data_IF_299923003560
#
_entry.id   IF_299923003560
#
_cell.length_a   1.000
_cell.length_b   1.000
_cell.length_c   1.000
_cell.angle_alpha   90.00
_cell.angle_beta   90.00
_cell.angle_gamma   90.00
#
_symmetry.space_group_name_H-M   'P 1'
#
loop_
_entity.id
_entity.type
_entity.pdbx_description
1 polymer ?
#
# COMPACT_ATOMS: atom_id res chain seq x y z
N UNK A 1 -52.48 13.12 23.26
CA UNK A 1 -51.86 11.98 23.28
C UNK A 1 -51.92 11.23 22.25
N UNK A 2 -50.31 11.08 21.85
CA UNK A 2 -50.36 10.19 20.29
C UNK A 2 -49.11 11.11 19.56
N UNK A 3 -47.78 11.29 20.09
CA UNK A 3 -47.06 10.68 19.31
C UNK A 3 -46.50 11.42 17.70
N UNK A 4 -46.12 12.39 17.36
CA UNK A 4 -44.72 12.49 17.94
C UNK A 4 -43.90 11.46 17.28
N UNK A 5 -43.64 11.16 16.18
CA UNK A 5 -42.44 10.31 15.32
C UNK A 5 -42.61 10.63 13.71
N UNK A 6 -41.80 11.81 13.39
CA UNK A 6 -41.31 12.14 12.26
C UNK A 6 -40.63 12.52 11.45
N UNK A 7 -39.74 12.68 12.72
CA UNK A 7 -37.95 12.53 12.35
C UNK A 7 -37.57 11.65 13.23
N UNK A 8 -37.59 10.60 12.42
CA UNK A 8 -36.78 9.78 12.60
C UNK A 8 -35.95 8.85 11.60
N UNK A 9 -36.15 9.05 10.17
CA UNK A 9 -35.95 8.75 9.00
C UNK A 9 -35.30 9.09 7.81
N UNK A 10 -34.85 10.14 8.20
CA UNK A 10 -33.76 10.70 7.79
C UNK A 10 -32.24 11.10 8.16
N UNK A 11 -32.23 9.68 8.73
CA UNK A 11 -30.62 9.75 9.31
C UNK A 11 -30.38 8.13 8.78
N UNK A 12 -30.49 7.45 7.64
CA UNK A 12 -30.19 6.38 7.04
C UNK A 12 -29.00 6.82 6.79
N UNK A 13 -28.41 6.42 6.91
CA UNK A 13 -26.58 5.47 6.86
C UNK A 13 -25.76 7.21 6.53
N UNK A 14 -25.44 7.92 6.97
CA UNK A 14 -23.86 8.27 7.09
C UNK A 14 -23.62 7.04 8.22
N UNK A 15 -23.14 6.14 8.35
CA UNK A 15 -22.20 5.61 8.54
C UNK A 15 -21.32 6.18 8.54
N UNK A 16 -20.74 6.96 9.52
CA UNK A 16 -19.29 7.45 9.83
C UNK A 16 -18.24 6.77 9.06
N UNK A 17 -18.16 7.15 7.95
CA UNK A 17 -16.97 6.42 7.71
C UNK A 17 -15.57 6.62 8.67
N UNK A 18 -15.48 5.91 9.78
CA UNK A 18 -14.04 5.90 10.76
C UNK A 18 -13.39 6.32 9.59
N UNK A 19 -13.07 7.48 9.79
CA UNK A 19 -11.69 7.86 9.01
C UNK A 19 -10.41 7.23 9.02
N UNK A 20 -10.53 6.07 7.80
CA UNK A 20 -9.43 4.58 7.79
C UNK A 20 -8.17 5.66 7.53
N UNK A 21 -7.11 5.75 8.97
CA UNK A 21 -5.60 5.99 8.38
C UNK A 21 -5.27 5.90 7.17
N UNK A 22 -5.22 7.05 6.31
CA UNK A 22 -5.10 6.69 5.16
C UNK A 22 -3.22 6.47 4.73
N UNK A 23 -2.42 7.06 5.83
CA UNK A 23 -0.75 6.70 5.84
C UNK A 23 -0.51 5.76 6.79
N UNK A 24 0.29 4.99 6.70
CA UNK A 24 1.12 3.98 7.61
C UNK A 24 2.20 4.13 7.39
N UNK A 25 2.85 3.64 8.38
CA UNK A 25 4.84 3.83 8.90
C UNK A 25 5.63 3.37 7.11
N UNK A 26 5.32 2.27 6.14
CA UNK A 26 6.14 2.02 5.53
C UNK A 26 5.48 3.12 4.18
N UNK A 27 4.72 3.91 4.00
CA UNK A 27 3.85 4.60 2.84
C UNK A 27 4.37 6.51 2.92
N UNK A 28 4.82 6.39 4.53
CA UNK A 28 5.18 7.69 4.90
C UNK A 28 6.26 8.55 3.77
N UNK A 29 6.95 7.63 3.55
CA UNK A 29 8.27 8.12 2.96
C UNK A 29 7.48 8.33 0.94
N UNK A 30 6.31 7.86 0.56
CA UNK A 30 6.11 7.75 -0.38
C UNK A 30 4.65 8.96 -0.55
N UNK A 31 4.72 10.03 0.64
CA UNK A 31 4.45 11.29 0.61
C UNK A 31 5.34 12.37 0.54
N UNK A 32 6.75 12.18 -0.45
CA UNK A 32 7.83 12.87 -0.58
C UNK A 32 8.89 12.38 -2.14
N UNK A 33 8.42 13.12 -2.68
CA UNK A 33 9.16 13.34 -3.74
C UNK A 33 10.57 13.81 -3.81
N UNK A 34 11.79 13.48 -4.68
CA UNK A 34 12.63 14.07 -5.18
C UNK A 34 12.59 14.42 -6.87
N UNK A 35 13.16 15.69 -7.02
CA UNK A 35 13.35 16.27 -7.92
C UNK A 35 15.09 16.66 -7.97
N UNK A 36 15.63 16.02 -9.19
CA UNK A 36 16.82 16.77 -9.77
C UNK A 36 17.28 17.66 -10.85
N UNK A 37 17.37 18.57 -10.41
CA UNK A 37 17.80 19.92 -11.18
C UNK A 37 18.96 20.52 -11.10
N UNK A 38 19.97 19.30 -11.88
CA UNK A 38 21.22 19.81 -12.05
C UNK A 38 22.02 19.09 -11.40
N UNK A 39 22.78 20.03 -10.70
CA UNK A 39 23.25 19.39 -9.21
C UNK A 39 22.81 19.03 -7.69
N UNK A 40 21.70 19.58 -7.92
CA UNK A 40 20.55 20.09 -6.77
C UNK A 40 19.67 18.93 -7.03
N UNK A 41 19.15 18.30 -5.28
CA UNK A 41 18.46 17.74 -5.13
C UNK A 41 17.14 18.30 -4.31
N UNK A 42 16.18 18.87 -4.83
CA UNK A 42 14.95 19.21 -4.33
C UNK A 42 14.01 18.46 -3.56
N UNK A 43 13.56 18.33 -2.20
CA UNK A 43 12.91 17.61 -1.47
C UNK A 43 11.53 18.42 -1.53
N UNK A 44 10.20 17.78 -1.94
CA UNK A 44 9.33 18.03 -2.74
C UNK A 44 7.76 17.00 -1.99
N UNK A 45 6.93 17.83 -1.47
CA UNK A 45 5.59 16.72 -1.18
C UNK A 45 5.15 15.89 -2.94
N UNK A 46 4.63 14.79 -2.51
CA UNK A 46 4.60 14.02 -4.06
C UNK A 46 2.76 14.25 -4.18
N UNK A 47 3.04 15.69 -4.70
CA UNK A 47 1.37 16.00 -4.88
C UNK A 47 0.44 14.89 -5.71
N UNK A 48 1.04 14.02 -6.83
CA UNK A 48 0.69 13.40 -7.48
C UNK A 48 -0.46 12.16 -6.47
N UNK A 49 0.79 11.76 -5.45
CA UNK A 49 0.34 10.74 -4.43
C UNK A 49 -0.42 11.20 -3.64
N UNK A 50 -0.87 12.56 -3.02
CA UNK A 50 -1.65 13.30 -2.50
C UNK A 50 -2.92 13.78 -2.84
N UNK A 51 -2.85 14.08 -3.83
CA UNK A 51 -3.85 13.97 -5.26
C UNK A 51 -5.10 13.14 -5.05
N UNK A 52 -4.16 11.97 -5.39
CA UNK A 52 -5.36 11.12 -5.56
C UNK A 52 -5.50 10.31 -4.45
N UNK A 53 -5.06 10.65 -3.14
CA UNK A 53 -5.98 10.75 -1.56
C UNK A 53 -6.46 11.91 -1.23
N UNK A 54 -7.13 12.46 -2.18
CA UNK A 54 -7.91 13.76 -1.76
C UNK A 54 -7.26 14.67 -0.74
N UNK A 55 -5.94 14.55 -0.76
CA UNK A 55 -5.08 15.81 -0.05
C UNK A 55 -5.08 17.05 -1.32
N UNK A 56 -5.43 18.23 -1.07
CA UNK A 56 -4.78 19.29 -1.84
C UNK A 56 -3.89 19.91 -1.48
N UNK A 57 -2.94 20.88 -1.97
CA UNK A 57 -2.39 21.62 -1.98
C UNK A 57 -2.84 23.02 -1.05
N UNK A 58 -2.65 23.30 0.23
CA UNK A 58 -3.02 24.43 0.78
C UNK A 58 -1.81 25.42 0.90
N UNK A 59 -0.67 25.38 0.83
CA UNK A 59 0.62 26.04 1.17
C UNK A 59 1.57 24.85 0.45
N UNK A 60 2.27 25.49 0.02
CA UNK A 60 4.03 24.89 -0.63
C UNK A 60 4.43 23.19 -0.02
N UNK A 61 4.32 23.67 0.76
CA UNK A 61 4.56 22.20 2.23
C UNK A 61 3.24 21.89 3.14
N UNK A 62 2.37 22.51 2.27
CA UNK A 62 1.08 21.59 2.94
C UNK A 62 -0.16 21.05 2.40
N UNK A 63 -0.31 19.90 2.67
CA UNK A 63 -1.88 19.33 2.10
C UNK A 63 -2.82 19.15 3.04
N UNK A 64 -4.14 19.49 2.40
CA UNK A 64 -4.76 19.20 3.45
C UNK A 64 -6.00 18.52 2.83
N UNK A 65 -6.70 16.90 3.52
CA UNK A 65 -8.14 16.72 3.21
C UNK A 65 -8.98 17.07 3.25
N UNK A 66 -10.00 17.67 2.48
CA UNK A 66 -10.93 18.62 2.29
C UNK A 66 -12.21 18.28 3.08
N UNK A 67 -11.89 16.58 2.85
CA UNK A 67 -13.27 15.77 3.61
C UNK A 67 -13.03 15.47 4.95
N UNK A 68 -11.83 14.83 5.64
CA UNK A 68 -11.27 14.59 6.63
C UNK A 68 -11.20 15.52 7.74
N UNK A 69 -10.24 16.35 7.30
CA UNK A 69 -9.78 18.14 7.39
C UNK A 69 -8.70 17.18 7.87
N UNK A 70 -7.85 15.94 7.70
CA UNK A 70 -6.32 15.69 8.20
C UNK A 70 -5.54 16.27 7.23
N UNK A 71 -4.04 16.34 7.54
CA UNK A 71 -3.38 17.06 7.39
C UNK A 71 -1.60 16.14 6.95
N UNK A 72 -0.91 16.66 5.52
CA UNK A 72 0.61 16.31 5.44
C UNK A 72 1.26 17.76 5.32
N UNK A 73 2.21 17.87 5.75
CA UNK A 73 2.94 18.91 6.11
C UNK A 73 4.20 17.99 5.83
N UNK A 74 5.11 18.74 4.84
CA UNK A 74 6.81 18.38 4.89
C UNK A 74 7.76 19.77 5.37
N UNK A 75 8.80 19.02 5.79
CA UNK A 75 9.40 20.26 6.35
C UNK A 75 11.09 20.03 6.53
N UNK A 76 11.56 20.87 6.27
CA UNK A 76 13.28 20.63 5.73
C UNK A 76 14.12 21.59 6.97
N UNK A 77 14.74 21.17 7.37
CA UNK A 77 15.39 22.03 8.59
C UNK A 77 17.19 21.55 7.78
N UNK A 78 17.98 22.55 7.85
CA UNK A 78 19.39 22.47 7.45
C UNK A 78 19.87 23.56 7.94
N UNK A 79 20.82 22.81 8.94
CA UNK A 79 21.93 23.69 9.74
C UNK A 79 23.67 23.02 9.47
N UNK A 80 24.66 24.47 9.49
CA UNK A 80 26.11 23.29 9.20
C UNK A 80 26.31 21.91 9.78
N UNK A 81 26.01 21.68 10.51
CA UNK A 81 26.36 20.48 11.12
C UNK A 81 24.85 19.55 10.78
N UNK A 82 23.44 19.69 10.89
CA UNK A 82 23.01 18.77 10.87
C UNK A 82 21.78 19.25 9.27
N UNK A 83 20.76 18.09 9.33
CA UNK A 83 20.14 18.33 8.31
C UNK A 83 18.93 17.16 8.41
N UNK A 84 17.79 17.65 9.08
CA UNK A 84 16.31 17.16 9.08
C UNK A 84 15.21 17.28 8.28
N UNK A 85 14.78 16.45 7.46
CA UNK A 85 13.26 16.27 6.99
C UNK A 85 12.77 15.48 7.81
N UNK A 86 11.64 15.98 7.67
CA UNK A 86 10.31 15.39 7.57
C UNK A 86 8.83 15.92 7.62
N UNK A 87 8.58 14.49 7.34
CA UNK A 87 7.06 14.53 6.89
C UNK A 87 6.23 14.03 8.19
N UNK A 88 5.19 14.93 8.67
CA UNK A 88 4.24 15.13 9.21
C UNK A 88 3.23 14.66 9.06
N UNK A 89 2.20 13.40 9.11
CA UNK A 89 0.76 13.12 8.67
C UNK A 89 0.01 13.58 10.09
N UNK A 90 -1.23 14.33 10.20
CA UNK A 90 -2.09 14.75 11.06
C UNK A 90 -3.23 14.15 10.96
N UNK A 91 -3.32 12.65 11.84
CA UNK A 91 -4.23 11.86 11.01
C UNK A 91 -5.48 12.04 12.08
N UNK A 92 -6.68 11.74 12.01
CA UNK A 92 -7.68 11.78 12.64
C UNK A 92 -8.07 10.76 13.16
N UNK A 93 -7.18 9.42 12.87
CA UNK A 93 -7.77 7.75 13.73
C UNK A 93 -7.57 7.71 14.93
N UNK A 94 -8.50 7.32 15.84
CA UNK A 94 -8.49 7.50 17.24
C UNK A 94 -7.66 5.94 17.46
N UNK A 95 -7.78 4.77 16.93
CA UNK A 95 -6.83 3.71 16.97
C UNK A 95 -5.77 3.29 15.87
N UNK A 96 -4.53 3.28 16.51
CA UNK A 96 -3.31 3.46 16.15
C UNK A 96 -2.80 2.43 16.23
N UNK A 97 -3.54 0.94 16.84
CA UNK A 97 -3.25 -0.23 17.13
C UNK A 97 -2.58 -1.00 15.84
N UNK A 98 -2.84 -0.96 14.46
CA UNK A 98 -2.62 -1.31 12.91
C UNK A 98 -1.34 -0.57 13.38
N UNK A 99 -0.99 1.06 13.09
CA UNK A 99 -0.28 1.37 12.64
C UNK A 99 1.47 1.53 13.71
N UNK A 100 1.14 1.14 14.75
CA UNK A 100 2.34 0.73 15.89
C UNK A 100 2.67 -0.48 15.46
N UNK A 101 1.52 -1.66 15.36
CA UNK A 101 2.28 -2.71 14.69
C UNK A 101 2.81 -3.08 13.48
N UNK A 102 2.78 -2.01 12.65
CA UNK A 102 3.23 -1.85 11.31
C UNK A 102 4.67 -1.15 11.38
N UNK A 103 4.56 -0.34 12.32
CA UNK A 103 6.47 0.51 12.30
C UNK A 103 7.22 -0.26 13.61
N UNK A 104 6.48 -1.77 14.11
CA UNK A 104 7.51 -2.34 14.79
C UNK A 104 8.10 -3.66 13.43
N UNK A 105 7.18 -3.84 12.46
CA UNK A 105 7.49 -4.25 11.05
C UNK A 105 8.44 -3.94 10.07
N UNK A 106 8.68 -2.57 10.45
CA UNK A 106 9.48 -1.58 9.96
C UNK A 106 11.03 -1.71 9.51
N UNK A 107 11.36 -2.95 10.27
CA UNK A 107 13.13 -3.20 11.06
C UNK A 107 13.62 -2.00 11.28
N UNK A 108 13.09 -1.20 12.24
CA UNK A 108 13.45 0.01 12.94
C UNK A 108 13.43 -0.79 14.48
N UNK A 109 14.46 -0.51 15.27
CA UNK A 109 14.39 -0.75 16.79
C UNK A 109 13.28 0.15 17.56
N UNK A 110 12.17 -0.59 17.86
CA UNK A 110 11.12 -0.10 19.07
C UNK A 110 12.23 0.87 20.39
N UNK A 111 12.06 1.81 20.62
CA UNK A 111 12.58 2.91 21.52
C UNK A 111 11.60 2.91 22.35
N UNK A 112 10.54 3.16 22.22
CA UNK A 112 9.29 3.05 23.66
C UNK A 112 8.24 3.01 22.54
N UNK A 113 7.01 3.17 23.11
CA UNK A 113 5.57 2.79 22.40
C UNK A 113 5.14 3.96 21.20
N UNK A 114 6.23 5.23 21.40
CA UNK A 114 5.28 6.27 20.30
C UNK A 114 7.02 6.39 19.63
N UNK A 115 7.94 5.70 19.78
CA UNK A 115 9.51 6.11 19.03
C UNK A 115 9.79 4.82 18.54
N UNK A 116 9.98 4.45 17.36
CA UNK A 116 10.87 3.81 16.54
C UNK A 116 11.97 4.21 15.71
N UNK A 117 13.17 3.81 15.53
CA UNK A 117 14.56 4.53 15.31
C UNK A 117 15.41 3.67 15.04
N UNK A 118 16.09 3.72 13.60
CA UNK A 118 17.50 3.38 13.22
C UNK A 118 18.78 4.23 12.95
N UNK A 119 19.50 4.11 13.90
CA UNK A 119 20.74 5.29 14.16
C UNK A 119 21.91 4.51 13.53
N UNK A 120 22.59 4.90 12.41
CA UNK A 120 24.13 4.74 11.79
C UNK A 120 24.58 6.25 12.09
N UNK A 121 25.99 5.85 11.91
CA UNK A 121 27.03 6.55 12.11
C UNK A 121 26.81 8.00 11.78
N UNK A 122 25.93 8.39 10.70
CA UNK A 122 25.86 9.88 10.83
C UNK A 122 24.48 10.02 9.63
N UNK A 123 23.87 8.70 10.24
CA UNK A 123 21.74 8.88 9.49
C UNK A 123 21.42 8.64 10.66
N UNK A 124 19.81 9.17 11.27
CA UNK A 124 18.83 8.51 11.85
C UNK A 124 17.85 9.00 11.53
N UNK A 125 17.16 7.04 11.17
CA UNK A 125 15.71 7.59 10.92
C UNK A 125 14.47 6.99 11.72
N UNK A 126 13.36 7.40 11.85
CA UNK A 126 12.76 7.89 13.07
C UNK A 126 11.10 7.85 12.49
N UNK A 127 10.32 6.82 12.54
CA UNK A 127 9.17 6.60 12.88
C UNK A 127 8.68 6.87 14.74
N UNK A 128 8.06 8.74 14.74
CA UNK A 128 7.13 9.16 15.68
C UNK A 128 5.66 9.13 15.59
N UNK A 129 5.37 9.09 16.93
CA UNK A 129 3.90 9.16 17.40
C UNK A 129 3.74 10.41 18.33
N UNK A 130 2.84 11.72 18.02
CA UNK A 130 2.52 12.47 19.01
C UNK A 130 1.18 12.06 19.22
N UNK A 131 0.38 11.71 19.75
CA UNK A 131 -0.91 11.95 20.76
C UNK A 131 -1.47 13.17 20.88
N UNK A 132 -2.85 13.27 20.46
CA UNK A 132 -3.64 14.65 20.81
C UNK A 132 -3.11 15.85 20.70
N UNK A 133 -2.32 15.93 20.01
CA UNK A 133 -1.95 17.29 19.16
C UNK A 133 -3.07 18.26 18.51
N UNK A 134 -3.04 19.17 19.18
CA UNK A 134 -4.05 20.75 18.74
C UNK A 134 -3.61 21.29 17.74
N UNK A 135 -4.52 21.55 16.54
CA UNK A 135 -4.24 22.36 15.69
C UNK A 135 -5.24 22.82 14.85
N UNK A 136 -5.90 24.33 15.19
CA UNK A 136 -6.96 25.34 14.46
C UNK A 136 -8.55 24.55 15.22
N UNK A 137 -8.10 23.97 16.65
CA UNK A 137 -9.47 23.85 17.26
C UNK A 137 -9.66 22.13 17.52
N UNK A 138 -8.67 21.56 16.15
CA UNK A 138 -9.18 19.88 16.28
C UNK A 138 -7.84 19.31 16.57
N UNK A 139 -7.93 18.02 17.33
CA UNK A 139 -7.11 17.04 17.93
C UNK A 139 -6.94 16.14 16.83
N UNK A 140 -5.54 15.80 16.78
CA UNK A 140 -4.64 14.83 15.77
C UNK A 140 -4.18 14.25 16.51
N UNK A 141 -3.97 12.44 15.75
CA UNK A 141 -2.47 12.17 16.39
C UNK A 141 -1.57 12.75 14.66
N UNK A 142 -0.04 13.27 15.44
CA UNK A 142 0.76 13.17 14.46
C UNK A 142 1.74 12.18 14.24
N UNK A 143 2.08 11.62 13.10
CA UNK A 143 2.70 10.28 12.71
C UNK A 143 3.57 11.11 11.93
N UNK A 144 4.37 10.68 12.28
CA UNK A 144 5.94 11.24 11.46
C UNK A 144 7.13 10.44 10.83
N UNK A 145 7.52 11.01 9.72
CA UNK A 145 8.86 9.86 9.48
C UNK A 145 9.63 11.05 9.12
N UNK A 146 11.10 10.75 10.20
CA UNK A 146 12.03 11.99 10.13
C UNK A 146 13.18 11.05 9.41
N UNK A 147 14.00 11.81 9.54
CA UNK A 147 15.35 11.22 8.84
C UNK A 147 16.12 12.76 9.02
N UNK A 148 16.92 12.40 9.71
CA UNK A 148 18.14 13.34 9.95
C UNK A 148 20.02 12.84 9.57
N UNK A 149 20.66 13.37 8.91
CA UNK A 149 21.44 13.26 8.41
C UNK A 149 22.46 14.53 9.50
N UNK A 150 23.71 14.01 9.92
CA UNK A 150 24.70 14.23 11.23
C UNK A 150 26.23 14.83 10.25
N UNK A 151 26.41 15.74 9.82
CA UNK A 151 27.42 16.22 9.17
C UNK A 151 28.84 16.48 9.45
N UNK A 152 28.66 16.31 11.28
CA UNK A 152 29.70 16.91 12.22
C UNK A 152 31.11 16.14 12.22
N UNK A 153 31.11 15.00 11.24
CA UNK A 153 32.34 14.32 11.17
C UNK A 153 32.43 14.16 9.68
N UNK A 154 31.58 15.21 8.70
CA UNK A 154 32.31 15.22 7.44
C UNK A 154 32.32 16.30 6.87
N UNK A 155 33.51 17.01 5.50
CA UNK A 155 33.99 18.07 5.52
C UNK A 155 32.92 18.15 4.40
N UNK A 156 31.90 18.19 3.49
CA UNK A 156 31.10 18.60 2.41
C UNK A 156 30.51 19.99 2.69
N UNK A 157 30.19 20.51 1.59
CA UNK A 157 30.02 22.08 1.36
C UNK A 157 28.40 21.47 1.54
N UNK A 158 27.39 22.33 2.15
CA UNK A 158 26.48 22.23 2.17
C UNK A 158 25.26 22.01 0.97
N UNK A 159 25.64 22.70 -0.03
CA UNK A 159 25.22 22.31 -1.77
C UNK A 159 25.47 21.17 -2.52
N UNK A 160 26.29 20.23 -1.84
CA UNK A 160 27.08 19.23 -2.36
C UNK A 160 26.44 17.58 -1.80
N UNK A 161 25.80 17.97 -0.71
CA UNK A 161 25.71 16.83 0.60
C UNK A 161 24.36 16.03 -0.03
N UNK A 162 24.16 14.95 -0.56
CA UNK A 162 23.68 13.70 -1.50
C UNK A 162 22.71 13.56 -0.08
N UNK A 163 21.51 14.20 -0.32
CA UNK A 163 20.46 13.54 0.88
C UNK A 163 19.69 12.52 0.27
N UNK A 164 20.24 11.50 1.53
CA UNK A 164 19.80 10.29 1.69
C UNK A 164 18.44 10.16 2.39
N UNK A 165 17.34 10.50 1.44
CA UNK A 165 16.12 10.17 2.33
C UNK A 165 15.79 9.00 0.90
N UNK A 166 14.81 7.84 1.81
CA UNK A 166 14.32 6.88 1.45
C UNK A 166 13.14 7.08 0.68
N UNK A 167 13.41 8.13 -0.99
CA UNK A 167 11.87 7.80 -1.72
C UNK A 167 11.42 6.62 -2.13
N UNK A 168 10.03 6.24 -1.86
CA UNK A 168 9.26 5.36 -2.75
C UNK A 168 8.19 5.85 -3.39
N UNK A 169 8.02 5.64 -5.12
CA UNK A 169 7.25 5.73 -5.94
C UNK A 169 6.07 5.11 -6.14
N UNK A 170 5.60 4.53 -4.93
CA UNK A 170 4.62 3.49 -4.81
C UNK A 170 3.17 4.40 -5.45
N UNK A 171 2.26 3.08 -5.76
CA UNK A 171 0.76 3.90 -6.25
C UNK A 171 0.33 3.66 -4.81
N UNK A 172 -0.67 5.25 -4.62
CA UNK A 172 -1.60 4.97 -3.16
C UNK A 172 -2.68 3.56 -2.96
N UNK A 173 -2.34 2.99 -3.28
CA UNK A 173 -3.61 1.32 -3.11
C UNK A 173 -4.19 1.40 -2.02
N UNK A 174 -3.67 1.82 -0.26
CA UNK A 174 -4.38 1.60 0.73
C UNK A 174 -5.63 1.97 0.90
N UNK A 175 -6.26 1.46 1.94
CA UNK A 175 -7.62 2.48 2.13
C UNK A 175 -8.83 2.35 0.61
N UNK A 176 -8.23 1.53 -0.41
CA UNK A 176 -9.46 1.89 -2.06
C UNK A 176 -10.04 0.65 -1.92
N UNK A 177 -10.98 0.95 -2.48
CA UNK A 177 -11.68 -0.33 -3.17
C UNK A 177 -11.75 -0.36 -5.07
N UNK A 178 -11.66 -1.16 -5.85
CA UNK A 178 -11.58 -1.02 -7.08
C UNK A 178 -12.54 -2.71 -7.51
N UNK A 179 -13.23 -2.81 -8.29
CA UNK A 179 -14.13 -3.37 -8.93
C UNK A 179 -13.13 -3.91 -10.44
N UNK A 180 -13.25 -5.11 -10.54
CA UNK A 180 -11.99 -5.74 -11.57
C UNK A 180 -12.57 -6.85 -12.43
N UNK A 181 -12.15 -7.36 -13.52
CA UNK A 181 -11.98 -8.21 -14.28
C UNK A 181 -10.72 -8.88 -14.34
N UNK A 182 -10.49 -10.05 -15.34
CA UNK A 182 -8.95 -10.88 -14.83
C UNK A 182 -9.17 -11.37 -16.59
N UNK A 183 -8.16 -11.10 -17.54
CA UNK A 183 -8.09 -11.67 -18.85
C UNK A 183 -6.69 -12.48 -18.68
N UNK A 184 -7.05 -13.17 -19.82
CA UNK A 184 -5.79 -14.25 -20.19
C UNK A 184 -5.47 -13.88 -22.00
N UNK A 185 -4.26 -13.59 -22.23
CA UNK A 185 -3.66 -13.67 -23.65
C UNK A 185 -2.84 -14.66 -23.93
N UNK A 186 -2.66 -15.01 -24.96
CA UNK A 186 -1.76 -15.95 -25.83
C UNK A 186 -0.71 -14.65 -25.98
N UNK A 187 0.85 -15.19 -25.81
CA UNK A 187 1.70 -14.60 -26.48
C UNK A 187 1.69 -14.93 -27.50
N UNK A 188 1.65 -13.80 -28.81
CA UNK A 188 1.90 -14.35 -30.32
C UNK A 188 3.66 -14.91 -30.52
N UNK A 189 4.07 -14.34 -29.90
CA UNK A 189 5.80 -14.66 -29.88
C UNK A 189 6.23 -16.03 -29.35
N UNK A 190 5.39 -16.22 -28.10
CA UNK A 190 6.09 -17.09 -27.40
C UNK A 190 4.83 -18.61 -27.12
N UNK A 191 4.90 -20.02 -27.46
CA UNK A 191 3.24 -20.49 -27.52
C UNK A 191 3.65 -20.98 -26.61
N UNK A 192 4.39 -21.19 -25.22
CA UNK A 192 4.06 -21.00 -23.82
C UNK A 192 4.14 -20.38 -22.62
N UNK A 193 4.28 -19.10 -23.66
CA UNK A 193 3.93 -17.77 -22.91
C UNK A 193 2.01 -17.26 -23.26
N UNK A 194 1.88 -16.56 -22.00
CA UNK A 194 0.88 -15.79 -22.19
C UNK A 194 0.40 -14.57 -21.01
N UNK A 195 -0.18 -13.41 -21.24
CA UNK A 195 -0.26 -12.46 -20.50
C UNK A 195 -1.64 -12.45 -19.48
N UNK A 196 -0.94 -12.45 -18.45
CA UNK A 196 -2.11 -12.50 -17.14
C UNK A 196 -2.46 -10.64 -16.75
N UNK A 197 -3.92 -10.48 -16.93
CA UNK A 197 -4.55 -9.12 -16.82
C UNK A 197 -4.97 -9.04 -15.75
N UNK A 198 -5.22 -7.95 -15.25
CA UNK A 198 -6.08 -7.40 -13.88
C UNK A 198 -6.54 -5.97 -14.27
N UNK A 199 -8.08 -6.11 -14.65
CA UNK A 199 -8.55 -4.38 -14.71
C UNK A 199 -9.11 -4.20 -13.82
N UNK A 200 -8.77 -3.07 -13.08
CA UNK A 200 -9.09 -2.38 -11.54
C UNK A 200 -9.98 -0.70 -12.52
N UNK A 201 -10.99 -1.07 -11.68
CA UNK A 201 -11.81 0.51 -12.03
C UNK A 201 -12.48 0.73 -10.33
N UNK A 202 -12.44 2.23 -10.53
CA UNK A 202 -13.05 2.56 -9.10
C UNK A 202 -14.73 2.68 -9.42
N UNK A 203 -15.41 2.17 -10.60
CA UNK A 203 -16.77 2.50 -11.11
C UNK A 203 -16.69 0.91 -10.78
N UNK A 204 -18.10 0.66 -10.35
CA UNK A 204 -18.36 -0.42 -10.35
C UNK A 204 -19.60 -1.27 -11.16
N UNK A 205 -18.62 -1.37 -12.53
CA UNK A 205 -18.79 -2.34 -13.75
C UNK A 205 -18.61 -3.25 -13.83
N UNK A 206 -17.83 -3.98 -12.75
CA UNK A 206 -17.51 -5.37 -12.91
C UNK A 206 -18.02 -5.97 -11.64
N UNK A 207 -18.47 -7.33 -11.74
CA UNK A 207 -18.98 -8.04 -10.37
C UNK A 207 -18.05 -8.46 -9.64
N UNK A 208 -17.03 -8.35 -9.52
CA UNK A 208 -16.11 -8.74 -8.47
C UNK A 208 -15.02 -7.57 -8.14
N UNK A 209 -14.48 -7.52 -6.49
CA UNK A 209 -13.99 -6.32 -6.16
C UNK A 209 -12.90 -6.84 -5.36
N UNK A 210 -11.44 -5.92 -4.97
CA UNK A 210 -10.33 -6.21 -4.44
C UNK A 210 -10.80 -4.50 -3.52
N UNK A 211 -10.42 -5.02 -2.59
CA UNK A 211 -10.41 -3.67 -1.37
C UNK A 211 -8.32 -3.90 -0.52
N UNK A 212 -8.10 -2.86 -0.70
CA UNK A 212 -6.68 -2.25 -0.50
C UNK A 212 -6.72 -2.17 0.90
N UNK A 213 -7.12 -2.86 2.26
CA UNK A 213 -7.25 -2.92 3.81
C UNK A 213 -6.71 -1.58 4.04
N UNK A 214 -5.05 -1.60 3.95
CA UNK A 214 -4.03 -1.20 4.08
C UNK A 214 -2.68 -0.96 3.31
N UNK A 215 -1.47 -0.72 3.80
CA UNK A 215 -0.17 -0.63 2.88
C UNK A 215 0.26 -2.38 2.53
N UNK A 216 -0.39 -3.35 3.32
CA UNK A 216 0.35 -4.76 3.00
C UNK A 216 -0.99 -6.03 2.83
N UNK A 217 -2.16 -5.50 3.31
CA UNK A 217 -3.44 -6.41 3.06
C UNK A 217 -4.43 -5.98 2.35
N UNK A 218 -5.01 -6.89 1.68
CA UNK A 218 -5.89 -6.38 0.58
C UNK A 218 -6.78 -8.02 1.20
N UNK A 219 -8.13 -8.02 0.85
CA UNK A 219 -9.57 -8.65 0.62
C UNK A 219 -10.04 -8.71 -1.19
N UNK A 220 -10.36 -10.11 -1.41
CA UNK A 220 -11.11 -9.89 -2.89
C UNK A 220 -12.47 -10.21 -2.28
N UNK A 221 -13.76 -9.86 -2.83
CA UNK A 221 -14.92 -10.33 -2.58
C UNK A 221 -15.55 -10.73 -4.43
N UNK A 222 -16.00 -11.88 -4.55
CA UNK A 222 -16.11 -12.27 -5.99
C UNK A 222 -17.96 -11.73 -6.31
N UNK A 223 -18.35 -11.75 -7.32
CA UNK A 223 -19.73 -11.88 -7.56
C UNK A 223 -20.74 -12.67 -7.10
N UNK A 224 -20.00 -13.86 -6.41
CA UNK A 224 -20.92 -14.97 -6.13
C UNK A 224 -20.66 -15.00 -4.07
N UNK A 225 -20.53 -14.01 -3.79
CA UNK A 225 -19.80 -13.58 -2.56
C UNK A 225 -18.71 -14.18 -1.91
N UNK A 226 -18.05 -15.30 -2.47
CA UNK A 226 -16.92 -15.62 -2.09
C UNK A 226 -16.08 -14.62 -1.79
N UNK A 227 -15.19 -14.75 -0.78
CA UNK A 227 -14.37 -13.87 -0.11
C UNK A 227 -12.77 -14.66 0.27
N UNK A 228 -11.81 -14.20 -0.48
CA UNK A 228 -10.41 -14.35 -0.06
C UNK A 228 -9.14 -12.78 0.46
N UNK A 229 -8.46 -13.25 1.03
CA UNK A 229 -7.53 -12.42 1.27
C UNK A 229 -5.94 -12.37 1.18
N UNK A 230 -5.11 -11.80 1.25
CA UNK A 230 -3.80 -11.64 0.95
C UNK A 230 -3.31 -10.81 1.56
N UNK A 231 -2.03 -10.42 1.00
CA UNK A 231 -0.90 -9.23 1.25
C UNK A 231 -0.34 -8.92 -0.22
N UNK A 232 -0.33 -7.81 -0.51
CA UNK A 232 0.29 -6.98 -1.64
C UNK A 232 1.89 -6.58 -1.08
N UNK A 233 2.92 -6.41 -2.26
CA UNK A 233 3.83 -5.28 -2.06
C UNK A 233 3.77 -4.56 -3.11
N UNK A 234 4.65 -3.99 -2.70
CA UNK A 234 5.36 -2.66 -3.97
C UNK A 234 6.76 -2.42 -4.18
N UNK A 235 7.15 -2.79 -5.86
CA UNK A 235 8.43 -2.06 -6.05
C UNK A 235 8.15 -1.18 -6.83
N UNK A 236 9.60 -0.14 -7.15
CA UNK A 236 9.88 0.49 -8.60
C UNK A 236 10.93 0.08 -9.36
N UNK A 237 10.59 -0.49 -10.50
CA UNK A 237 11.84 -0.47 -11.24
C UNK A 237 12.12 0.61 -11.92
N UNK A 238 13.26 1.00 -12.35
CA UNK A 238 13.90 2.12 -12.91
C UNK A 238 13.37 3.13 -12.76
N UNK A 239 12.83 3.93 -11.82
CA UNK A 239 11.83 5.26 -11.18
C UNK A 239 10.18 4.95 -12.37
N UNK A 240 10.31 4.39 -13.15
CA UNK A 240 9.57 4.95 -14.15
C UNK A 240 7.76 3.63 -13.96
N UNK A 241 8.30 2.46 -13.70
CA UNK A 241 7.01 1.13 -13.25
C UNK A 241 7.27 0.74 -12.18
N UNK A 242 5.96 0.57 -11.70
CA UNK A 242 5.73 0.11 -10.44
C UNK A 242 4.99 -0.79 -10.82
N UNK A 243 5.71 -2.22 -9.98
CA UNK A 243 5.71 -3.61 -9.68
C UNK A 243 4.60 -3.85 -9.24
N UNK A 244 3.32 -4.48 -8.70
CA UNK A 244 2.84 -5.21 -7.42
C UNK A 244 2.70 -6.45 -7.58
N UNK A 245 2.92 -6.98 -6.57
CA UNK A 245 3.28 -8.71 -6.09
C UNK A 245 1.90 -8.74 -5.15
N UNK A 246 1.07 -10.09 -5.29
CA UNK A 246 -0.34 -10.22 -4.99
C UNK A 246 0.49 -11.25 -4.04
N UNK A 247 -0.04 -12.15 -3.21
CA UNK A 247 0.30 -12.83 -2.38
C UNK A 247 -0.77 -13.29 -1.61
N UNK A 248 -1.48 -14.90 -2.24
CA UNK A 248 -3.01 -14.98 -0.94
C UNK A 248 -2.83 -15.77 0.02
N UNK A 249 -3.25 -15.56 1.23
CA UNK A 249 -3.28 -15.96 2.43
C UNK A 249 -4.06 -17.37 2.12
N UNK A 250 -3.18 -18.64 2.40
CA UNK A 250 -3.94 -19.91 2.71
C UNK A 250 -5.00 -20.23 4.10
N UNK A 251 -6.06 -19.83 3.51
CA UNK A 251 -7.10 -20.03 5.11
C UNK A 251 -7.69 -21.37 4.56
N UNK A 252 -7.62 -22.93 5.64
CA UNK A 252 -8.60 -23.74 5.42
C UNK A 252 -9.71 -23.34 5.44
N UNK A 253 -10.78 -23.87 4.23
CA UNK A 253 -11.84 -23.54 5.36
C UNK A 253 -12.56 -24.27 6.05
N UNK A 254 -13.45 -23.16 7.02
CA UNK A 254 -13.77 -23.78 8.62
C UNK A 254 -15.03 -24.72 8.20
N UNK A 255 -14.94 -26.35 9.12
CA UNK A 255 -16.09 -27.39 8.55
C UNK A 255 -16.08 -27.36 10.20
N UNK A 256 -17.55 -28.02 10.16
CA UNK A 256 -18.06 -28.71 11.92
C UNK A 256 -17.11 -29.16 11.90
N UNK A 257 -17.00 -29.34 13.47
CA UNK A 257 -16.26 -30.55 13.99
C UNK A 257 -16.44 -32.14 14.35
N UNK A 258 -16.30 -32.60 13.41
CA UNK A 258 -15.62 -33.87 13.20
C UNK A 258 -15.90 -34.12 11.72
N UNK A 259 -15.99 -33.50 10.83
CA UNK A 259 -15.62 -33.26 9.11
C UNK A 259 -13.74 -33.08 9.51
N UNK A 260 -13.49 -33.58 8.13
CA UNK A 260 -11.89 -33.17 7.26
C UNK A 260 -11.77 -31.69 6.94
N UNK A 261 -10.65 -31.43 7.16
CA UNK A 261 -10.49 -30.27 6.99
C UNK A 261 -9.79 -30.25 5.67
N UNK A 262 -10.52 -29.87 4.39
CA UNK A 262 -10.09 -29.64 3.43
C UNK A 262 -8.85 -28.53 2.95
N UNK A 263 -8.10 -29.19 2.42
CA UNK A 263 -6.76 -28.38 2.19
C UNK A 263 -7.17 -26.67 1.61
N UNK A 264 -6.24 -26.22 1.97
CA UNK A 264 -6.57 -24.50 1.73
C UNK A 264 -5.96 -24.29 0.55
N UNK A 265 -6.84 -24.24 -0.51
CA UNK A 265 -6.69 -24.01 -2.05
C UNK A 265 -6.22 -22.26 -2.02
N UNK A 266 -4.68 -22.35 -2.99
CA UNK A 266 -4.25 -21.44 -2.71
C UNK A 266 -4.03 -20.97 -4.26
N UNK A 267 -4.52 -21.36 -5.00
CA UNK A 267 -4.40 -20.52 -6.65
C UNK A 267 -3.59 -21.35 -7.50
N UNK A 268 -2.46 -22.76 -6.73
CA UNK A 268 -2.09 -23.36 -7.61
C UNK A 268 -2.82 -23.81 -8.96
N UNK A 269 -2.42 -23.24 -10.22
CA UNK A 269 -2.91 -23.99 -11.31
C UNK A 269 -1.60 -23.30 -12.12
N UNK A 270 -1.34 -24.94 -12.76
CA UNK A 270 0.00 -24.97 -13.50
C UNK A 270 -0.17 -24.83 -15.04
N UNK A 271 -1.11 -24.77 -16.31
CA UNK A 271 -1.19 -24.04 -17.35
C UNK A 271 -2.52 -23.42 -17.63
N UNK A 272 -2.29 -22.83 -18.37
CA UNK A 272 -3.69 -22.33 -19.24
C UNK A 272 -4.67 -22.94 -19.49
N UNK A 273 -5.01 -24.14 -20.00
CA UNK A 273 -5.78 -24.69 -19.87
C UNK A 273 -6.46 -25.09 -18.65
N UNK A 274 -5.78 -25.81 -17.78
CA UNK A 274 -6.87 -25.90 -16.23
C UNK A 274 -7.21 -23.94 -16.10
N UNK A 275 -6.23 -23.26 -16.18
CA UNK A 275 -6.76 -21.85 -15.68
C UNK A 275 -8.24 -22.22 -16.69
N UNK A 276 -8.14 -22.36 -18.18
CA UNK A 276 -9.32 -21.87 -18.75
C UNK A 276 -10.63 -22.34 -18.03
N UNK A 277 -10.11 -23.50 -18.05
CA UNK A 277 -11.46 -24.57 -17.09
C UNK A 277 -11.97 -24.12 -15.50
N UNK A 278 -10.84 -23.59 -15.34
CA UNK A 278 -11.64 -22.79 -13.63
C UNK A 278 -11.88 -22.01 -13.38
N UNK A 279 -12.18 -21.22 -15.01
CA UNK A 279 -13.09 -19.65 -15.51
C UNK A 279 -13.99 -19.36 -14.48
N UNK A 280 -14.10 -18.59 -13.39
CA UNK A 280 -15.11 -17.93 -12.79
C UNK A 280 -15.17 -19.05 -11.51
N UNK A 281 -14.51 -19.73 -10.63
CA UNK A 281 -14.70 -20.56 -9.84
C UNK A 281 -13.05 -19.43 -9.21
N UNK A 282 -13.54 -20.17 -7.84
CA UNK A 282 -12.46 -19.36 -6.51
C UNK A 282 -10.93 -19.44 -7.18
N UNK A 283 -10.71 -20.52 -7.24
CA UNK A 283 -9.19 -21.08 -7.98
C UNK A 283 -8.53 -20.17 -8.77
N UNK A 284 -9.40 -20.01 -9.76
CA UNK A 284 -9.13 -19.31 -11.25
C UNK A 284 -9.12 -17.66 -10.63
N UNK A 285 -9.52 -16.80 -9.29
CA UNK A 285 -9.06 -15.68 -9.19
C UNK A 285 -7.91 -15.55 -8.50
N UNK A 286 -7.90 -16.55 -7.83
CA UNK A 286 -6.94 -17.05 -6.49
C UNK A 286 -5.13 -17.03 -7.27
N UNK A 287 -5.46 -17.55 -8.41
CA UNK A 287 -4.14 -17.70 -9.32
C UNK A 287 -3.60 -16.29 -9.68
N UNK A 288 -4.65 -15.30 -10.48
CA UNK A 288 -4.35 -14.07 -10.33
C UNK A 288 -3.30 -13.39 -8.98
N UNK A 289 -4.31 -13.66 -8.03
CA UNK A 289 -3.61 -12.63 -6.69
C UNK A 289 -2.46 -13.80 -6.17
N UNK A 290 -1.86 -14.59 -6.93
CA UNK A 290 -0.80 -14.92 -6.71
C UNK A 290 0.42 -14.54 -7.09
N UNK A 291 -0.05 -13.57 -8.34
CA UNK A 291 1.39 -13.10 -9.22
C UNK A 291 1.73 -11.70 -9.18
N UNK A 292 3.05 -11.29 -10.09
CA UNK A 292 2.84 -10.09 -9.73
C UNK A 292 3.02 -9.56 -11.20
N UNK A 293 2.68 -8.16 -10.89
CA UNK A 293 2.12 -7.11 -12.28
C UNK A 293 2.98 -5.92 -12.40
N UNK A 294 3.10 -5.77 -13.76
CA UNK A 294 3.83 -4.39 -13.73
C UNK A 294 1.91 -3.04 -14.16
N UNK A 295 2.08 -2.21 -13.55
CA UNK A 295 1.39 -1.23 -13.10
C UNK A 295 0.86 -0.40 -13.94
N UNK A 296 0.03 -0.25 -14.79
CA UNK A 296 -0.37 0.74 -15.75
C UNK A 296 -1.45 1.86 -15.59
N UNK A 297 -1.60 2.71 -16.24
CA UNK A 297 -2.40 3.92 -16.12
C UNK A 297 -3.70 3.43 -17.64
N UNK A 298 -5.08 3.60 -17.29
CA UNK A 298 -5.82 4.14 -18.60
C UNK A 298 -7.14 4.67 -18.09
N UNK A 299 -7.11 5.64 -18.37
CA UNK A 299 -7.51 6.80 -17.69
C UNK A 299 -7.64 6.65 -16.03
N UNK A 300 -9.17 6.70 -15.59
CA UNK A 300 -9.05 7.07 -14.78
C UNK A 300 -9.27 5.35 -13.95
N UNK A 301 -9.07 4.38 -14.20
CA UNK A 301 -8.46 2.56 -14.11
C UNK A 301 -7.08 2.12 -14.32
N UNK A 302 -7.07 1.24 -13.42
CA UNK A 302 -5.76 0.81 -13.40
C UNK A 302 -5.54 -0.50 -14.15
N UNK A 303 -4.86 -0.86 -15.19
CA UNK A 303 -4.17 -2.03 -15.55
C UNK A 303 -2.81 -2.42 -15.09
N UNK A 304 -3.32 -4.15 -14.74
CA UNK A 304 -2.10 -4.63 -14.35
C UNK A 304 -1.80 -5.79 -15.23
N UNK A 305 -0.51 -5.92 -15.63
CA UNK A 305 -0.41 -6.99 -16.86
C UNK A 305 0.82 -7.40 -16.06
N UNK A 306 0.88 -8.95 -16.72
CA UNK A 306 2.22 -9.59 -16.03
C UNK A 306 2.55 -10.88 -17.22
N UNK A 307 3.83 -11.43 -17.25
CA UNK A 307 3.78 -12.42 -18.54
C UNK A 307 3.97 -14.09 -17.68
N UNK A 308 3.27 -14.99 -17.65
CA UNK A 308 3.46 -15.54 -17.16
C UNK A 308 4.05 -17.30 -18.12
N UNK A 309 5.03 -18.03 -17.92
CA UNK A 309 5.36 -18.99 -18.36
C UNK A 309 5.25 -20.64 -17.62
N UNK A 310 4.45 -21.26 -18.89
CA UNK A 310 3.75 -22.61 -18.11
C UNK A 310 5.19 -23.41 -17.76
N UNK A 311 6.19 -23.32 -18.62
CA UNK A 311 7.30 -24.30 -18.37
C UNK A 311 8.27 -23.80 -17.59
N UNK A 312 8.29 -22.72 -16.55
CA UNK A 312 9.34 -22.95 -15.01
C UNK A 312 9.83 -24.33 -14.67
N UNK A 313 11.23 -24.17 -14.65
CA UNK A 313 11.91 -25.65 -15.09
C UNK A 313 11.69 -25.18 -13.29
N UNK A 314 10.92 -26.36 -12.79
CA UNK A 314 10.54 -27.10 -11.32
C UNK A 314 12.32 -27.49 -11.57
N UNK A 315 13.22 -26.62 -9.99
CA UNK A 315 14.39 -27.59 -9.75
C UNK A 315 14.11 -28.74 -9.25
N UNK A 316 14.84 -29.48 -9.57
CA UNK A 316 14.47 -31.21 -9.19
C UNK A 316 14.86 -31.35 -7.67
N UNK A 317 13.53 -31.26 -6.80
CA UNK A 317 14.25 -32.05 -5.64
C UNK A 317 15.12 -32.88 -5.80
N UNK A 318 16.33 -33.01 -5.32
CA UNK A 318 17.31 -33.94 -5.38
C UNK A 318 16.26 -35.27 -4.37
N UNK A 319 16.60 -36.59 -5.26
CA UNK A 319 15.96 -37.54 -4.42
C UNK A 319 16.79 -38.41 -3.46
N UNK A 320 16.19 -38.06 -1.98
CA UNK A 320 16.35 -38.45 -1.06
C UNK A 320 16.63 -39.92 -1.47
N UNK A 321 17.92 -39.96 -1.21
CA UNK A 321 18.61 -41.80 -0.93
C UNK A 321 17.48 -42.17 -0.22
N UNK A 322 17.11 -42.84 -0.31
CA UNK A 322 16.18 -44.21 0.53
C UNK A 322 17.23 -44.47 1.96
N UNK A 323 17.03 -44.52 3.01
CA UNK A 323 17.03 -45.67 4.12
C UNK A 323 16.97 -46.73 3.97
#
# INVERSE_FOLDING_TARGET
>A
MRILICIAIIMGLTIDKSSSQDFFPMNLKSLISVEKTGDKIEIKPNSYFLNEKGFFLANDLLFVNKQSGEKVKLSSNSSQDKEEIRVDYYSTAKDLIRFIKRAGESGLKKMNENLFEHKDKNTTIQIAIKRNVQEGGKSYNLLSLVVIEDFTNGRMAIENRPIKFPVDYSYPLQNTTYYFDTDLKDDKSYTDEYFINVRLSKDAKYGNKITFLDDMNWKVTLANKQTFVGTYNQSTQDRQMINIGFNVTAVAPKVPKGYMQPIAQTGAIYNASELKKAKHDAAYYKFFFTKSYDLRFEGNDLWLSGKHYENYPTLAVPATKGN
#
